data_IF_042082861036
#
_entry.id   IF_042082861036
#
_cell.length_a   1.000
_cell.length_b   1.000
_cell.length_c   1.000
_cell.angle_alpha   90.00
_cell.angle_beta   90.00
_cell.angle_gamma   90.00
#
_symmetry.space_group_name_H-M   'P 1'
#
loop_
_entity.id
_entity.type
_entity.pdbx_description
1 polymer ?
#
# COMPACT_ATOMS: atom_id res chain seq x y z
N UNK A 1 1.11 19.54 30.66
CA UNK A 1 1.05 20.28 29.29
C UNK A 1 0.51 19.10 28.74
N UNK A 2 -0.91 19.00 28.18
CA UNK A 2 -1.25 17.99 27.83
C UNK A 2 -1.47 18.20 26.30
N UNK A 3 -0.21 17.30 25.66
CA UNK A 3 -0.01 17.40 24.47
C UNK A 3 -1.27 17.40 23.44
N UNK A 4 -1.42 18.24 22.58
CA UNK A 4 -2.68 18.25 21.78
C UNK A 4 -2.70 17.24 21.11
N UNK A 5 -3.44 15.77 20.88
CA UNK A 5 -3.49 14.69 19.98
C UNK A 5 -3.58 15.14 18.43
N UNK A 6 -2.47 15.29 17.57
CA UNK A 6 -2.61 15.65 16.24
C UNK A 6 -3.91 14.89 16.04
N UNK A 7 -4.78 15.38 14.90
CA UNK A 7 -6.28 15.54 14.79
C UNK A 7 -5.79 15.17 13.31
N UNK A 8 -6.17 13.92 13.00
CA UNK A 8 -6.50 13.25 11.69
C UNK A 8 -6.92 14.39 10.45
N UNK A 9 -6.57 14.52 9.44
CA UNK A 9 -6.40 15.48 7.91
C UNK A 9 -8.05 15.59 8.03
N UNK A 10 -8.18 16.85 7.26
CA UNK A 10 -9.68 16.75 6.84
C UNK A 10 -9.60 16.74 5.35
N UNK A 11 -10.57 15.98 5.07
CA UNK A 11 -10.49 15.57 3.51
C UNK A 11 -10.16 16.21 2.47
N UNK A 12 -10.71 18.20 2.93
CA UNK A 12 -9.76 19.05 1.79
C UNK A 12 -8.01 18.65 2.09
N UNK A 13 -7.86 18.86 2.48
CA UNK A 13 -6.35 18.19 3.57
C UNK A 13 -5.57 17.18 2.59
N UNK A 14 -6.45 15.71 2.80
CA UNK A 14 -5.43 14.74 1.67
C UNK A 14 -6.12 15.23 0.48
N UNK A 15 -6.95 15.40 -0.25
CA UNK A 15 -7.13 16.05 -1.40
C UNK A 15 -5.98 17.02 -2.03
N UNK A 16 -5.56 17.74 -0.61
CA UNK A 16 -4.86 18.94 -1.47
C UNK A 16 -3.48 17.51 -1.20
N UNK A 17 -3.00 17.30 -0.38
CA UNK A 17 -1.63 16.29 -0.45
C UNK A 17 -1.38 15.40 -1.38
N UNK A 18 -2.66 14.64 -2.07
CA UNK A 18 -2.95 13.63 -2.80
C UNK A 18 -2.34 14.14 -4.28
N UNK A 19 -2.55 15.40 -4.50
CA UNK A 19 -2.67 16.54 -5.73
C UNK A 19 -1.59 17.07 -5.57
N UNK A 20 -0.63 17.48 -4.47
CA UNK A 20 0.60 17.62 -4.74
C UNK A 20 0.92 16.85 -4.96
N UNK A 21 1.25 15.25 -4.48
CA UNK A 21 1.80 14.34 -4.71
C UNK A 21 1.89 13.95 -6.56
N UNK A 22 0.83 13.77 -6.95
CA UNK A 22 0.01 13.88 -7.80
C UNK A 22 1.27 14.81 -9.11
N UNK A 23 0.82 15.98 -8.83
CA UNK A 23 1.84 16.71 -9.45
C UNK A 23 3.06 16.96 -9.46
N UNK A 24 3.76 16.50 -8.76
CA UNK A 24 5.02 16.22 -8.09
C UNK A 24 6.11 15.00 -8.40
N UNK A 25 5.06 13.92 -9.02
CA UNK A 25 5.44 12.51 -9.05
C UNK A 25 6.27 12.23 -9.62
N UNK A 26 7.15 12.88 -10.68
CA UNK A 26 8.68 12.72 -11.65
C UNK A 26 9.61 13.82 -11.04
N UNK A 27 9.81 14.54 -10.06
CA UNK A 27 10.67 15.45 -9.11
C UNK A 27 11.40 14.69 -8.56
N UNK A 28 12.50 15.02 -9.05
CA UNK A 28 13.55 14.66 -8.12
C UNK A 28 13.47 13.98 -6.36
N UNK A 29 12.91 15.68 -6.31
CA UNK A 29 13.07 15.27 -4.26
C UNK A 29 11.93 14.58 -3.84
N UNK A 30 10.46 13.93 -4.84
CA UNK A 30 10.18 12.81 -4.36
C UNK A 30 10.44 11.32 -4.65
N UNK A 31 10.94 10.93 -3.67
CA UNK A 31 11.17 9.62 -3.37
C UNK A 31 9.84 8.82 -3.01
N UNK A 32 10.42 7.55 -3.87
CA UNK A 32 9.31 6.35 -4.09
C UNK A 32 9.79 5.33 -3.66
N UNK A 33 9.71 4.20 -2.83
CA UNK A 33 9.47 3.06 -2.53
C UNK A 33 8.51 2.22 -2.68
N UNK A 34 8.78 1.37 -3.56
CA UNK A 34 7.65 0.16 -4.00
C UNK A 34 8.10 -1.10 -3.22
N UNK A 35 7.38 -1.35 -2.28
CA UNK A 35 7.78 -2.77 -1.56
C UNK A 35 6.83 -3.86 -1.26
N UNK A 36 7.14 -5.37 -1.72
CA UNK A 36 6.45 -6.60 -1.60
C UNK A 36 6.31 -6.63 -0.45
N UNK A 37 5.25 -7.17 0.15
CA UNK A 37 4.96 -7.65 1.95
C UNK A 37 4.07 -9.40 1.57
N UNK A 38 5.27 -9.83 2.27
CA UNK A 38 4.21 -11.28 3.01
C UNK A 38 4.27 -11.57 4.24
N UNK A 39 2.77 -12.14 4.99
CA UNK A 39 2.96 -12.78 5.69
C UNK A 39 3.64 -13.92 6.27
N UNK A 40 4.29 -13.91 7.02
CA UNK A 40 4.91 -15.34 7.85
C UNK A 40 4.26 -15.92 8.72
N UNK A 41 4.47 -17.03 9.26
CA UNK A 41 4.00 -18.12 10.03
C UNK A 41 4.41 -17.64 11.23
N UNK A 42 5.83 -16.82 11.70
CA UNK A 42 6.67 -16.40 12.67
C UNK A 42 5.50 -15.54 13.68
N UNK A 43 5.56 -15.25 15.08
CA UNK A 43 5.17 -14.16 16.23
C UNK A 43 5.88 -13.18 16.47
N UNK A 44 7.74 -13.78 15.51
CA UNK A 44 8.57 -12.67 16.15
C UNK A 44 9.01 -11.77 14.78
N UNK A 45 8.53 -12.34 13.44
CA UNK A 45 8.59 -11.42 12.43
C UNK A 45 7.34 -11.79 11.68
N UNK A 46 5.96 -10.98 11.73
CA UNK A 46 4.85 -11.15 10.79
C UNK A 46 5.39 -10.85 9.54
N UNK A 47 5.96 -9.78 9.07
CA UNK A 47 5.92 -9.76 7.61
C UNK A 47 7.83 -10.09 7.07
N UNK A 48 7.41 -10.57 6.05
CA UNK A 48 8.85 -10.21 5.26
C UNK A 48 8.72 -8.97 3.91
N UNK A 49 9.58 -8.21 3.65
CA UNK A 49 9.69 -7.38 3.06
C UNK A 49 10.43 -7.58 1.77
N UNK A 50 9.92 -7.51 0.24
CA UNK A 50 10.88 -7.07 -1.14
C UNK A 50 10.81 -5.60 -1.37
N UNK A 51 11.76 -5.14 -2.14
CA UNK A 51 12.42 -3.73 -2.11
C UNK A 51 11.85 -4.03 -3.81
N UNK A 52 11.26 -3.54 -4.81
CA UNK A 52 11.37 -3.07 -6.02
C UNK A 52 12.24 -2.01 -6.54
N UNK A 53 13.38 -2.38 -7.29
CA UNK A 53 14.27 -1.20 -7.39
C UNK A 53 14.34 -0.68 -9.14
N UNK A 54 12.91 -0.99 -9.16
CA UNK A 54 12.88 -0.48 -11.06
C UNK A 54 11.98 0.93 -10.51
N UNK A 55 12.28 1.99 -11.38
CA UNK A 55 10.96 3.17 -11.81
C UNK A 55 11.26 3.13 -13.51
N UNK A 56 10.51 3.41 -13.89
CA UNK A 56 10.22 3.58 -15.02
C UNK A 56 9.13 3.93 -15.50
N UNK A 57 8.55 4.72 -16.71
CA UNK A 57 7.30 5.24 -17.11
C UNK A 57 5.96 4.35 -16.88
N UNK A 58 6.00 2.82 -17.21
CA UNK A 58 5.16 1.99 -16.79
C UNK A 58 4.56 2.37 -15.36
N UNK A 59 5.77 2.16 -14.36
CA UNK A 59 5.43 2.29 -12.81
C UNK A 59 4.85 3.64 -12.71
N UNK A 60 5.50 4.92 -13.28
CA UNK A 60 5.24 6.33 -12.83
C UNK A 60 3.78 6.45 -13.31
N UNK A 61 2.91 5.98 -14.61
CA UNK A 61 1.77 5.87 -15.02
C UNK A 61 0.54 5.01 -14.17
N UNK A 62 1.15 3.70 -13.25
CA UNK A 62 0.28 3.15 -12.59
C UNK A 62 0.44 3.69 -11.02
N UNK A 63 1.35 4.89 -10.48
CA UNK A 63 1.39 5.43 -9.38
C UNK A 63 0.57 6.51 -9.93
N UNK A 64 0.51 7.18 -11.03
CA UNK A 64 -0.49 8.33 -11.24
C UNK A 64 -2.10 7.98 -11.23
N UNK A 65 -2.05 6.61 -11.63
CA UNK A 65 -3.53 5.99 -11.70
C UNK A 65 -3.87 5.80 -10.34
N UNK A 66 -2.97 5.29 -9.41
CA UNK A 66 -2.95 4.88 -8.03
C UNK A 66 -3.56 6.42 -6.98
N UNK A 67 -2.54 7.45 -7.29
CA UNK A 67 -3.14 8.84 -6.88
C UNK A 67 -4.43 9.37 -7.26
N UNK A 68 -4.62 8.95 -8.80
CA UNK A 68 -5.98 9.06 -8.85
C UNK A 68 -7.41 9.08 -8.55
N UNK A 69 -6.99 7.76 -8.05
CA UNK A 69 -8.08 6.51 -7.63
C UNK A 69 -8.02 7.24 -5.99
N UNK A 70 -7.09 7.61 -5.03
CA UNK A 70 -7.22 8.28 -4.03
C UNK A 70 -8.07 9.57 -3.83
N UNK A 71 -7.48 10.00 -4.97
CA UNK A 71 -8.39 11.78 -5.20
C UNK A 71 -9.38 11.34 -5.38
N UNK A 72 -9.85 10.46 -6.28
CA UNK A 72 -11.72 10.09 -6.64
C UNK A 72 -11.94 9.63 -5.18
N UNK A 73 -11.56 8.46 -4.31
CA UNK A 73 -12.05 8.11 -3.15
C UNK A 73 -12.80 9.35 -2.07
N UNK A 74 -11.28 10.16 -1.85
CA UNK A 74 -11.60 11.32 -0.95
C UNK A 74 -12.14 12.65 -1.52
N UNK A 75 -12.98 12.38 -2.87
CA UNK A 75 -13.71 13.34 -3.40
C UNK A 75 -15.10 12.64 -3.13
N UNK A 76 -15.50 11.36 -3.55
CA UNK A 76 -16.79 10.91 -3.36
C UNK A 76 -17.59 10.29 -1.74
N UNK A 77 -16.24 10.16 -1.14
CA UNK A 77 -16.47 9.59 0.36
C UNK A 77 -16.33 10.08 1.63
N UNK A 78 -17.42 9.94 2.64
CA UNK A 78 -17.25 10.77 3.55
C UNK A 78 -15.87 9.89 5.09
N UNK A 79 -15.77 10.63 5.70
CA UNK A 79 -14.50 10.35 6.88
C UNK A 79 -15.47 9.66 7.94
N UNK A 80 -15.78 8.95 8.08
CA UNK A 80 -16.09 8.26 9.72
C UNK A 80 -14.96 7.25 10.65
N UNK A 81 -15.32 6.94 12.39
CA UNK A 81 -14.36 6.12 12.46
C UNK A 81 -14.66 4.59 12.36
N UNK A 82 -13.03 4.03 12.19
CA UNK A 82 -12.97 3.01 12.10
C UNK A 82 -14.41 1.76 12.72
N UNK A 83 -15.12 1.57 12.37
CA UNK A 83 -16.22 0.43 12.70
C UNK A 83 -16.24 -0.68 12.33
N UNK A 84 -16.26 -2.12 12.65
CA UNK A 84 -16.32 -3.52 12.11
C UNK A 84 -17.86 -3.88 11.46
N UNK A 85 -18.89 -2.87 12.02
CA UNK A 85 -20.26 -2.95 10.72
C UNK A 85 -20.41 -2.33 9.96
N UNK A 86 -19.71 -1.06 9.94
CA UNK A 86 -19.94 -0.37 8.90
C UNK A 86 -19.55 -0.70 7.69
N UNK A 87 -20.27 -0.50 6.17
CA UNK A 87 -19.33 -0.46 5.09
C UNK A 87 -18.74 0.39 4.63
N UNK A 88 -17.72 0.22 3.79
CA UNK A 88 -16.51 1.44 3.06
C UNK A 88 -17.06 1.71 1.66
N UNK A 89 -18.29 1.25 1.21
CA UNK A 89 -18.96 1.54 0.24
C UNK A 89 -18.39 3.43 0.10
N UNK A 90 -19.36 3.69 1.09
CA UNK A 90 -19.57 5.27 0.82
C UNK A 90 -18.96 6.01 1.86
N UNK A 91 -17.89 5.27 2.39
CA UNK A 91 -17.01 6.47 3.40
C UNK A 91 -15.60 5.65 3.59
N UNK A 92 -14.41 6.69 4.19
CA UNK A 92 -12.83 6.47 4.44
C UNK A 92 -13.20 6.13 5.87
N UNK A 93 -12.73 4.87 6.37
CA UNK A 93 -12.93 4.37 8.23
C UNK A 93 -11.60 5.07 8.43
N UNK A 94 -11.63 5.89 9.31
CA UNK A 94 -10.31 6.30 10.07
C UNK A 94 -9.64 5.70 11.53
N UNK A 95 -8.33 5.56 11.47
CA UNK A 95 -8.05 4.88 12.89
C UNK A 95 -6.43 5.55 12.78
N UNK A 96 -6.54 5.78 14.43
CA UNK A 96 -4.70 6.59 14.61
C UNK A 96 -3.81 4.93 14.41
N UNK A 97 -2.58 5.55 13.89
CA UNK A 97 -1.58 4.26 13.47
C UNK A 97 -1.13 3.47 14.82
N UNK A 98 -1.20 4.30 15.70
CA UNK A 98 -0.84 3.61 17.13
C UNK A 98 -1.83 2.12 17.66
N UNK A 99 -3.15 2.24 17.24
CA UNK A 99 -4.06 1.35 17.39
C UNK A 99 -3.74 0.22 16.50
N UNK A 100 -2.77 0.63 15.13
CA UNK A 100 -3.10 -1.03 14.31
C UNK A 100 -1.56 -1.32 14.69
N UNK A 101 -1.29 -2.04 15.99
CA UNK A 101 -0.27 -2.89 16.48
C UNK A 101 0.59 -3.21 15.21
N UNK A 102 0.17 -4.21 13.88
CA UNK A 102 0.95 -5.24 13.18
C UNK A 102 1.64 -3.96 12.44
N UNK A 103 1.28 -2.98 12.24
CA UNK A 103 1.91 -1.86 11.52
C UNK A 103 3.55 -1.73 11.80
N UNK A 104 3.53 -1.62 12.93
CA UNK A 104 4.76 -1.67 13.21
C UNK A 104 5.93 -2.18 12.82
N UNK A 105 5.86 -3.65 13.29
CA UNK A 105 6.13 -4.70 12.47
C UNK A 105 6.20 -4.80 11.02
N UNK A 106 5.73 -4.37 10.43
CA UNK A 106 5.52 -3.60 8.75
C UNK A 106 6.42 -3.04 8.87
N UNK A 107 6.61 -1.70 9.41
CA UNK A 107 7.44 -0.74 9.29
C UNK A 107 8.89 -0.86 9.46
N UNK A 108 9.33 -1.91 10.44
CA UNK A 108 10.33 -2.89 11.06
C UNK A 108 11.31 -3.22 9.73
N UNK A 109 10.38 -4.29 9.46
CA UNK A 109 10.45 -4.79 8.12
C UNK A 109 11.39 -4.24 7.14
N UNK A 110 10.78 -2.97 6.56
CA UNK A 110 11.07 -2.11 5.49
C UNK A 110 12.35 -1.06 5.70
N UNK A 111 12.55 -1.10 7.60
CA UNK A 111 13.85 -0.42 7.67
C UNK A 111 15.25 -1.09 7.39
N UNK A 112 15.22 -2.54 7.24
CA UNK A 112 16.07 -3.40 6.89
C UNK A 112 17.29 -2.70 5.20
N UNK A 113 18.18 -2.87 5.60
CA UNK A 113 19.43 -2.47 4.22
C UNK A 113 18.89 -3.73 3.46
N UNK A 114 18.52 -2.96 2.03
CA UNK A 114 18.41 -3.51 0.94
C UNK A 114 19.33 -4.47 0.80
N UNK A 115 19.27 -6.01 0.19
CA UNK A 115 20.15 -6.88 -0.56
C UNK A 115 19.78 -7.73 -1.30
N UNK A 116 20.26 -8.35 -2.33
CA UNK A 116 19.90 -9.22 -2.98
C UNK A 116 18.67 -9.66 -2.82
N UNK A 117 19.01 -10.44 -1.17
CA UNK A 117 17.98 -11.41 -1.09
C UNK A 117 16.37 -10.62 -0.51
N UNK A 118 16.31 -9.80 -0.33
CA UNK A 118 15.31 -8.91 -0.62
C UNK A 118 14.96 -7.58 -1.31
N UNK A 119 15.39 -7.82 -2.29
CA UNK A 119 14.72 -7.26 -3.94
C UNK A 119 14.28 -7.81 -4.80
N UNK A 120 13.23 -7.30 -4.77
CA UNK A 120 12.27 -8.52 -6.48
C UNK A 120 13.06 -8.26 -7.83
N UNK A 121 13.65 -9.58 -7.94
CA UNK A 121 14.18 -10.32 -8.74
C UNK A 121 13.81 -11.61 -9.35
N UNK A 122 14.42 -12.23 -10.49
CA UNK A 122 13.95 -12.92 -11.50
C UNK A 122 13.68 -14.43 -10.32
N UNK A 123 14.34 -14.26 -9.08
CA UNK A 123 13.97 -15.88 -8.26
C UNK A 123 12.68 -15.70 -6.93
N UNK A 124 12.58 -14.20 -7.47
CA UNK A 124 11.26 -14.01 -6.29
C UNK A 124 9.95 -14.55 -6.81
N UNK A 125 9.16 -15.59 -5.48
CA UNK A 125 8.84 -16.25 -5.86
C UNK A 125 7.22 -15.41 -5.83
N UNK A 126 6.78 -14.44 -6.55
CA UNK A 126 5.51 -13.45 -6.82
C UNK A 126 3.66 -14.23 -6.27
N UNK A 127 3.86 -15.64 -6.44
CA UNK A 127 2.77 -15.82 -6.10
C UNK A 127 2.98 -15.69 -4.38
N UNK A 128 3.84 -15.94 -3.80
CA UNK A 128 3.60 -16.25 -2.52
C UNK A 128 3.81 -14.26 -1.67
N UNK A 129 3.54 -13.07 -2.43
CA UNK A 129 3.77 -11.83 -2.44
C UNK A 129 1.97 -11.76 -1.74
N UNK A 130 1.62 -10.95 -0.43
CA UNK A 130 0.36 -10.55 -0.28
C UNK A 130 0.26 -9.54 -0.44
N UNK A 131 0.42 -8.45 0.01
CA UNK A 131 0.00 -7.27 -0.47
C UNK A 131 1.31 -6.18 -1.13
N UNK A 132 1.35 -4.67 -2.03
CA UNK A 132 1.97 -3.97 -1.83
C UNK A 132 2.17 -2.73 -1.10
N UNK A 133 3.59 -2.16 -0.75
CA UNK A 133 3.46 -1.13 -0.09
C UNK A 133 4.09 0.21 -0.73
N UNK A 134 3.39 1.27 -1.30
CA UNK A 134 4.11 2.24 -1.87
C UNK A 134 4.24 3.72 -0.76
N UNK A 135 4.91 3.30 -0.90
CA UNK A 135 5.82 5.17 0.09
C UNK A 135 6.13 6.23 -1.06
N UNK A 136 5.41 7.12 -0.69
CA UNK A 136 5.73 8.52 -1.00
C UNK A 136 6.46 10.01 0.05
N UNK A 137 7.78 10.45 -0.36
CA UNK A 137 8.63 11.55 0.53
C UNK A 137 8.52 12.46 0.04
N UNK A 138 8.25 13.58 0.67
CA UNK A 138 8.70 14.78 -0.16
C UNK A 138 9.89 14.84 0.76
N UNK A 139 11.40 15.25 -0.01
CA UNK A 139 12.48 15.23 0.48
C UNK A 139 13.39 16.71 -0.17
N UNK A 140 12.23 17.68 -0.14
CA UNK A 140 12.48 19.60 -1.03
C UNK A 140 13.09 19.99 0.01
N UNK A 141 13.05 19.55 1.58
CA UNK A 141 14.48 20.33 2.33
C UNK A 141 13.74 21.28 3.29
N UNK A 142 12.60 22.24 2.63
CA UNK A 142 12.62 23.40 3.64
C UNK A 142 11.10 23.48 4.18
N UNK A 143 9.90 22.80 3.78
CA UNK A 143 8.93 22.61 4.31
C UNK A 143 8.25 21.46 3.85
N UNK A 144 8.11 19.96 3.89
CA UNK A 144 8.44 18.86 3.39
C UNK A 144 6.99 18.52 3.72
N UNK A 145 6.02 17.87 2.71
CA UNK A 145 4.59 17.41 2.90
C UNK A 145 4.58 16.02 3.17
N UNK A 146 3.51 15.70 4.60
CA UNK A 146 3.99 14.09 4.93
C UNK A 146 3.90 13.64 3.80
N UNK A 147 4.54 12.10 4.47
CA UNK A 147 4.36 11.28 3.77
C UNK A 147 3.36 10.28 3.52
N UNK A 148 3.33 10.04 2.49
CA UNK A 148 2.00 8.96 2.42
C UNK A 148 2.36 7.32 2.23
N UNK A 149 1.96 6.43 3.06
CA UNK A 149 1.77 5.18 2.57
C UNK A 149 0.68 4.92 2.05
N UNK A 150 0.93 3.75 1.00
CA UNK A 150 -0.38 3.36 0.75
C UNK A 150 -0.19 1.97 0.48
N UNK A 151 -0.98 0.83 1.16
CA UNK A 151 -1.36 -0.11 1.57
C UNK A 151 -2.17 -0.62 0.19
N UNK A 152 -1.42 -1.46 -0.80
CA UNK A 152 -2.60 -2.35 -2.03
C UNK A 152 -2.55 -3.76 -2.05
N UNK A 153 -3.58 -4.49 -2.25
CA UNK A 153 -3.46 -5.88 -2.61
C UNK A 153 -2.74 -5.97 -3.57
N UNK A 154 -1.75 -7.08 -3.40
CA UNK A 154 -1.10 -7.93 -4.34
C UNK A 154 -1.99 -8.59 -5.57
N UNK A 155 -2.32 -8.91 -6.62
CA UNK A 155 -3.20 -9.88 -7.52
C UNK A 155 -2.53 -11.08 -7.46
N UNK A 156 -2.52 -11.98 -6.94
CA UNK A 156 -1.62 -13.22 -7.73
C UNK A 156 -1.69 -13.56 -8.90
N UNK A 157 -1.00 -13.78 -9.75
CA UNK A 157 -0.88 -14.40 -10.89
C UNK A 157 -2.24 -15.38 -11.05
N UNK A 158 -2.79 -15.77 -12.82
CA UNK A 158 -3.72 -17.22 -12.05
C UNK A 158 -2.75 -18.41 -12.23
N UNK A 159 -3.13 -19.53 -11.08
CA UNK A 159 -2.18 -20.66 -10.48
C UNK A 159 -1.42 -21.12 -11.99
N UNK A 160 -0.32 -21.42 -12.10
CA UNK A 160 -0.18 -22.43 -13.16
C UNK A 160 -1.03 -24.06 -13.62
N UNK A 161 -2.01 -24.25 -14.22
CA UNK A 161 -2.45 -25.59 -14.07
C UNK A 161 -1.29 -26.12 -15.51
N UNK A 162 -1.23 -27.81 -15.00
CA UNK A 162 -0.28 -28.55 -15.51
C UNK A 162 -0.84 -28.56 -16.73
N UNK A 163 -0.09 -28.07 -18.14
CA UNK A 163 -0.57 -28.27 -19.50
C UNK A 163 -0.85 -26.54 -19.79
N UNK A 164 -0.90 -25.79 -19.01
CA UNK A 164 -1.21 -24.80 -19.51
C UNK A 164 -0.53 -23.77 -20.35
N UNK A 165 -0.40 -23.01 -21.34
CA UNK A 165 0.29 -21.84 -21.59
C UNK A 165 0.01 -20.93 -21.59
N UNK A 166 0.53 -19.76 -20.54
CA UNK A 166 0.41 -18.20 -21.07
C UNK A 166 0.66 -17.42 -21.83
N UNK A 167 -0.11 -16.29 -22.48
CA UNK A 167 0.14 -15.21 -23.98
C UNK A 167 0.37 -14.31 -23.39
N UNK A 168 0.98 -13.29 -23.85
CA UNK A 168 0.64 -12.36 -23.69
C UNK A 168 0.41 -11.74 -25.21
N UNK A 169 -0.58 -11.07 -25.15
CA UNK A 169 -1.22 -10.43 -26.18
C UNK A 169 -0.46 -8.87 -26.71
N UNK A 170 0.47 -8.49 -27.69
CA UNK A 170 0.71 -7.19 -27.85
C UNK A 170 0.36 -6.71 -28.90
N UNK A 171 -0.75 -6.91 -29.44
CA UNK A 171 -1.74 -6.32 -30.78
C UNK A 171 -1.17 -6.84 -31.85
N UNK A 172 -0.25 -7.73 -32.08
CA UNK A 172 0.51 -8.33 -33.53
C UNK A 172 0.57 -9.91 -32.83
N UNK A 173 1.20 -10.42 -32.28
CA UNK A 173 2.08 -11.19 -31.73
C UNK A 173 1.22 -12.06 -30.36
N UNK A 174 1.05 -13.69 -30.39
CA UNK A 174 0.68 -13.78 -29.02
C UNK A 174 2.42 -14.34 -28.53
N UNK A 175 3.07 -13.97 -27.49
CA UNK A 175 4.40 -14.42 -27.06
C UNK A 175 3.67 -15.52 -25.88
N UNK A 176 4.74 -16.54 -25.64
CA UNK A 176 4.01 -17.20 -24.90
C UNK A 176 5.21 -17.03 -23.15
N UNK A 177 4.27 -16.95 -22.25
CA UNK A 177 5.07 -16.46 -21.52
C UNK A 177 4.90 -17.31 -20.22
N UNK A 178 6.27 -17.67 -19.79
CA UNK A 178 6.53 -19.03 -19.11
C UNK A 178 6.85 -18.30 -17.51
N UNK A 179 6.94 -16.72 -16.97
CA UNK A 179 7.60 -16.56 -15.77
C UNK A 179 6.13 -16.10 -15.07
N UNK A 180 6.31 -16.44 -13.80
CA UNK A 180 4.95 -15.29 -12.94
C UNK A 180 4.85 -14.14 -13.46
N UNK A 181 3.88 -13.37 -13.30
CA UNK A 181 3.87 -11.92 -13.49
C UNK A 181 3.47 -11.27 -12.42
N UNK A 182 4.40 -10.35 -12.29
CA UNK A 182 3.97 -9.30 -10.85
C UNK A 182 3.07 -8.42 -11.24
N UNK A 183 1.91 -8.70 -10.86
CA UNK A 183 0.86 -7.68 -11.05
C UNK A 183 0.36 -6.77 -9.97
N UNK A 184 0.33 -5.45 -10.35
CA UNK A 184 0.30 -4.40 -9.35
C UNK A 184 -0.91 -3.69 -9.82
N UNK A 185 -1.92 -3.61 -9.31
CA UNK A 185 -3.37 -2.87 -9.15
C UNK A 185 -2.99 -1.40 -9.03
N UNK A 186 -3.98 -0.90 -9.82
CA UNK A 186 -4.37 1.15 -9.42
C UNK A 186 -5.23 0.95 -8.39
N UNK A 187 -5.74 0.30 -7.55
CA UNK A 187 -7.07 0.06 -6.27
C UNK A 187 -6.00 0.16 -4.84
N UNK A 188 -6.78 1.19 -4.46
CA UNK A 188 -6.09 1.33 -2.52
C UNK A 188 -7.09 1.04 -1.78
N UNK A 189 -6.41 0.03 -1.00
CA UNK A 189 -6.85 -0.56 0.25
C UNK A 189 -7.29 0.16 1.67
N UNK A 190 -5.92 0.89 1.81
CA UNK A 190 -5.64 1.84 2.33
C UNK A 190 -4.58 3.02 2.12
N UNK A 191 -4.30 3.93 2.83
CA UNK A 191 -3.04 4.73 3.17
C UNK A 191 -3.26 5.77 4.53
N UNK A 192 -1.64 5.26 5.10
CA UNK A 192 -1.45 6.35 6.01
C UNK A 192 -0.60 7.92 6.04
N UNK A 193 -0.96 8.53 6.31
CA UNK A 193 -0.78 9.82 6.49
C UNK A 193 -0.84 10.59 7.74
N UNK A 194 0.47 11.10 8.62
CA UNK A 194 0.41 11.80 9.75
C UNK A 194 -0.23 10.85 11.12
N UNK A 195 0.04 9.91 11.09
CA UNK A 195 -0.11 8.96 12.12
C UNK A 195 -1.26 8.31 12.23
N UNK A 196 -2.57 8.69 10.97
CA UNK A 196 -3.56 7.86 10.82
C UNK A 196 -3.79 7.07 9.30
N UNK A 197 -4.45 5.95 9.55
CA UNK A 197 -4.84 4.95 8.46
C UNK A 197 -6.16 5.54 8.06
N UNK A 198 -6.62 6.13 6.65
CA UNK A 198 -7.48 5.69 5.80
C UNK A 198 -7.53 4.67 4.87
N UNK A 199 -8.82 4.09 5.46
CA UNK A 199 -9.44 3.17 5.02
C UNK A 199 -10.19 2.62 4.23
N UNK A 200 -9.74 2.24 3.12
CA UNK A 200 -10.87 2.65 1.73
C UNK A 200 -11.43 1.28 1.84
N UNK A 201 -10.97 0.35 1.89
CA UNK A 201 -11.34 -1.24 1.85
C UNK A 201 -10.96 -2.12 3.34
N UNK A 202 -11.71 -2.06 3.67
CA UNK A 202 -11.59 -2.63 5.29
C UNK A 202 -11.29 -4.16 5.51
N UNK A 203 -12.05 -4.79 4.62
CA UNK A 203 -11.79 -6.51 4.50
C UNK A 203 -10.16 -6.63 4.51
N UNK A 204 -9.83 -6.10 3.01
CA UNK A 204 -8.74 -5.83 2.41
C UNK A 204 -7.75 -5.03 3.51
N UNK A 205 -7.67 -4.34 4.29
CA UNK A 205 -6.72 -3.52 5.03
C UNK A 205 -7.03 -4.99 6.42
N UNK A 206 -8.14 -5.22 6.77
CA UNK A 206 -8.12 -6.84 8.01
C UNK A 206 -7.38 -7.87 7.78
N UNK A 207 -6.85 -8.07 6.49
CA UNK A 207 -6.18 -8.91 5.83
C UNK A 207 -5.43 -8.60 5.86
N UNK A 208 -4.53 -7.81 5.20
CA UNK A 208 -3.04 -7.69 5.49
C UNK A 208 -2.28 -7.39 6.87
N UNK A 209 -3.01 -6.85 7.47
CA UNK A 209 -2.24 -6.09 8.71
C UNK A 209 -3.17 -6.91 9.91
N UNK A 210 -3.55 -8.14 10.01
CA UNK A 210 -4.27 -9.17 10.79
C UNK A 210 -4.91 -8.43 11.86
N UNK A 211 -5.80 -7.04 11.41
CA UNK A 211 -6.28 -5.87 12.20
C UNK A 211 -7.08 -6.38 12.98
N UNK A 212 -8.50 -7.10 12.18
CA UNK A 212 -9.45 -7.98 13.29
C UNK A 212 -9.21 -8.70 14.34
N UNK A 213 -8.34 -9.51 14.54
CA UNK A 213 -8.08 -10.32 14.97
C UNK A 213 -7.58 -9.43 16.58
N UNK A 214 -6.66 -8.29 16.55
CA UNK A 214 -6.23 -7.43 17.18
C UNK A 214 -7.37 -6.79 17.92
N UNK A 215 -8.24 -6.05 17.05
CA UNK A 215 -9.09 -5.04 17.31
C UNK A 215 -9.67 -5.50 18.39
N UNK A 216 -10.54 -7.01 18.76
CA UNK A 216 -11.50 -7.59 19.21
C UNK A 216 -10.99 -7.69 20.58
N UNK A 217 -9.36 -8.02 20.89
CA UNK A 217 -8.71 -7.93 22.14
C UNK A 217 -8.54 -6.86 22.61
N UNK A 218 -8.51 -5.57 22.08
CA UNK A 218 -8.43 -3.97 22.93
C UNK A 218 -9.77 -3.85 23.20
N UNK A 219 -10.57 -4.43 22.57
CA UNK A 219 -12.46 -3.38 22.85
C UNK A 219 -12.78 -4.09 23.70
N UNK A 220 -12.25 -5.83 24.13
CA UNK A 220 -13.01 -6.45 25.28
C UNK A 220 -12.02 -6.42 26.51
N UNK A 221 -10.70 -5.60 26.58
CA UNK A 221 -10.31 -5.31 27.82
C UNK A 221 -10.48 -3.46 28.58
#
# INVERSE_FOLDING_TARGET
MAVEKDKSMSMSELQDLIVYYKDNLTEEYIQIDIMFAKKTASTKRLYKTWMLLCRNQDIEEMLEETLTNMEKVTQERTIDEYDLELSTDDTVQVIEEEKVINYSQLTESITVDYTDDNTINENTDYDKLDFVVVKLSDNSGEDPKPAITVLKKHLKSPAKFKGTKRFVFNGKEAVAFDKPLLVIGSNVEAFNVAGYFYITNRDNFNTMLNFKDVYYKIVDD
#
